data_IF_524635143797
#
_entry.id   IF_524635143797
#
_cell.length_a   1.000
_cell.length_b   1.000
_cell.length_c   1.000
_cell.angle_alpha   90.00
_cell.angle_beta   90.00
_cell.angle_gamma   90.00
#
_symmetry.space_group_name_H-M   'P 1'
#
loop_
_entity.id
_entity.type
_entity.pdbx_description
1 polymer ?
#
# COMPACT_ATOMS: atom_id res chain seq x y z
N UNK A 1 -13.62 -6.55 -8.53
CA UNK A 1 -13.78 -6.20 -7.00
C UNK A 1 -14.44 -7.95 -6.57
N UNK A 2 -15.11 -8.05 -5.27
CA UNK A 2 -15.51 -8.85 -4.76
C UNK A 2 -17.38 -8.36 -4.94
N UNK A 3 -18.15 -9.18 -5.44
CA UNK A 3 -19.47 -9.29 -5.64
C UNK A 3 -20.53 -9.63 -4.87
N UNK A 4 -20.86 -8.66 -3.88
CA UNK A 4 -21.93 -9.45 -2.99
C UNK A 4 -23.02 -10.40 -3.70
N UNK A 5 -22.76 -11.28 -3.01
CA UNK A 5 -23.60 -12.72 -3.10
C UNK A 5 -24.84 -12.39 -2.41
N UNK A 6 -26.02 -12.94 -2.61
CA UNK A 6 -27.41 -12.03 -1.83
C UNK A 6 -28.35 -13.81 -2.42
N UNK A 7 -28.92 -14.35 -1.08
CA UNK A 7 -29.19 -15.82 -1.46
C UNK A 7 -30.80 -15.00 -0.35
N UNK A 8 -31.92 -15.04 -1.03
CA UNK A 8 -33.26 -14.60 -0.44
C UNK A 8 -33.18 -13.31 0.06
N UNK A 9 -32.62 -12.37 -0.58
CA UNK A 9 -32.50 -11.14 0.31
C UNK A 9 -31.36 -10.60 1.08
N UNK A 10 -30.67 -11.95 1.74
CA UNK A 10 -29.67 -11.95 2.54
C UNK A 10 -28.79 -12.12 1.78
N UNK A 11 -27.25 -11.63 2.73
CA UNK A 11 -26.30 -12.08 2.50
C UNK A 11 -25.60 -12.99 2.77
N UNK A 12 -25.25 -14.51 1.48
CA UNK A 12 -24.67 -15.52 1.30
C UNK A 12 -23.04 -15.13 1.98
N UNK A 13 -22.59 -15.25 3.24
CA UNK A 13 -21.44 -14.81 3.80
C UNK A 13 -20.80 -16.18 3.62
N UNK A 14 -21.44 -17.76 3.42
CA UNK A 14 -20.38 -18.76 2.95
C UNK A 14 -19.41 -18.81 1.46
N UNK A 15 -20.79 -18.02 0.66
CA UNK A 15 -20.26 -17.88 -0.58
C UNK A 15 -19.19 -16.89 -0.87
N UNK A 16 -19.22 -15.74 0.10
CA UNK A 16 -18.19 -14.19 0.10
C UNK A 16 -17.28 -15.01 0.74
N UNK A 17 -17.04 -15.79 1.73
CA UNK A 17 -15.93 -16.36 2.30
C UNK A 17 -15.24 -16.98 1.41
N UNK A 18 -15.58 -17.94 0.22
CA UNK A 18 -15.17 -19.02 -0.88
C UNK A 18 -14.50 -17.90 -1.67
N UNK A 19 -15.48 -16.88 -2.04
CA UNK A 19 -14.87 -15.78 -2.91
C UNK A 19 -13.66 -14.85 -2.55
N UNK A 20 -13.29 -14.67 -1.21
CA UNK A 20 -12.55 -14.13 -0.70
C UNK A 20 -11.36 -15.37 -0.43
N UNK A 21 -11.24 -16.22 -0.27
CA UNK A 21 -10.20 -17.32 0.08
C UNK A 21 -9.79 -17.87 -1.26
N UNK A 22 -10.64 -17.79 -2.24
CA UNK A 22 -10.01 -17.82 -3.50
C UNK A 22 -8.82 -17.02 -4.71
N UNK A 23 -9.87 -15.23 -3.59
CA UNK A 23 -8.94 -14.21 -4.78
C UNK A 23 -7.42 -13.94 -4.63
N UNK A 24 -6.58 -13.82 -5.62
CA UNK A 24 -5.48 -13.84 -6.05
C UNK A 24 -4.74 -12.84 -5.09
N UNK A 25 -5.44 -11.88 -4.83
CA UNK A 25 -5.12 -10.89 -3.45
C UNK A 25 -4.61 -11.55 -2.51
N UNK A 26 -5.78 -12.02 -1.91
CA UNK A 26 -5.77 -12.43 -0.70
C UNK A 26 -4.54 -14.04 -0.58
N UNK A 27 -4.22 -14.51 -1.42
CA UNK A 27 -3.13 -15.29 -1.40
C UNK A 27 -1.97 -14.67 -1.28
N UNK A 28 -1.91 -13.83 -2.51
CA UNK A 28 -0.52 -13.19 -2.81
C UNK A 28 0.20 -12.20 -1.20
N UNK A 29 -0.92 -11.58 -0.46
CA UNK A 29 -0.20 -11.00 0.51
C UNK A 29 -1.15 -11.94 1.55
N UNK A 30 -1.20 -12.95 1.83
CA UNK A 30 -0.95 -14.32 2.89
C UNK A 30 -1.98 -13.14 4.22
N UNK A 31 -3.65 -12.79 3.73
CA UNK A 31 -4.24 -12.30 4.48
C UNK A 31 -5.04 -13.24 5.21
N UNK A 32 -5.26 -13.18 6.49
CA UNK A 32 -5.42 -14.07 7.80
C UNK A 32 -6.86 -14.38 6.98
N UNK A 33 -7.58 -15.98 7.81
CA UNK A 33 -8.26 -16.59 7.41
C UNK A 33 -9.74 -15.41 8.01
N UNK A 34 -11.24 -15.35 7.26
CA UNK A 34 -12.06 -14.43 7.08
C UNK A 34 -12.59 -14.45 8.68
N UNK A 35 -12.36 -15.83 9.25
CA UNK A 35 -13.23 -16.51 10.51
C UNK A 35 -12.33 -15.96 11.88
N UNK A 36 -11.13 -14.71 11.79
CA UNK A 36 -10.69 -14.06 12.88
C UNK A 36 -11.01 -13.28 13.29
N UNK A 37 -11.01 -13.15 14.23
CA UNK A 37 -11.53 -11.79 15.23
C UNK A 37 -10.53 -10.91 14.99
N UNK A 38 -10.73 -9.47 14.39
CA UNK A 38 -9.75 -8.40 14.03
C UNK A 38 -9.17 -8.40 15.29
N UNK A 39 -9.61 -7.95 16.20
CA UNK A 39 -8.94 -7.84 18.13
C UNK A 39 -8.07 -8.51 17.99
N UNK A 40 -8.08 -9.78 17.03
CA UNK A 40 -6.52 -10.67 17.62
C UNK A 40 -5.35 -10.95 16.65
N UNK A 41 -5.76 -10.06 15.72
CA UNK A 41 -4.77 -9.78 14.55
C UNK A 41 -3.34 -8.74 15.22
N UNK A 42 -2.22 -9.47 14.48
CA UNK A 42 -1.10 -8.84 14.68
C UNK A 42 -1.38 -7.30 13.70
N UNK A 43 -0.36 -6.53 14.30
CA UNK A 43 -0.67 -5.21 13.45
C UNK A 43 -0.52 -5.20 11.98
N UNK A 44 0.95 -5.88 11.75
CA UNK A 44 1.11 -6.69 9.83
C UNK A 44 -0.25 -7.67 9.54
N UNK A 45 -0.89 -8.30 10.34
CA UNK A 45 -2.14 -9.17 9.92
C UNK A 45 -3.06 -7.95 9.34
N UNK A 46 -3.44 -7.08 10.27
CA UNK A 46 -4.24 -5.98 9.77
C UNK A 46 -4.01 -5.33 8.82
N UNK A 47 -2.24 -4.51 8.54
CA UNK A 47 -1.83 -3.66 7.61
C UNK A 47 -2.37 -5.05 6.10
N UNK A 48 -1.65 -6.32 5.98
CA UNK A 48 -2.26 -6.92 5.02
C UNK A 48 -3.70 -6.87 4.90
N UNK A 49 -4.29 -7.22 5.48
CA UNK A 49 -6.07 -7.48 5.34
C UNK A 49 -6.57 -6.14 4.63
N UNK A 50 -6.29 -4.67 5.37
CA UNK A 50 -6.64 -3.66 5.37
C UNK A 50 -5.97 -3.43 3.63
N UNK A 51 -4.79 -3.94 2.88
CA UNK A 51 -4.00 -3.41 1.77
C UNK A 51 -4.93 -4.37 0.90
N UNK A 52 -4.80 -5.49 1.11
CA UNK A 52 -6.01 -6.58 0.21
C UNK A 52 -7.51 -5.87 -0.37
N UNK A 53 -7.82 -5.50 0.59
CA UNK A 53 -9.27 -4.64 1.05
C UNK A 53 -9.24 -3.63 -0.34
N UNK A 54 -7.63 -2.69 -0.07
CA UNK A 54 -8.38 -1.65 -0.96
C UNK A 54 -7.93 -1.89 -2.45
N UNK A 55 -6.92 -3.25 -3.25
CA UNK A 55 -6.80 -3.39 -3.69
C UNK A 55 -7.64 -4.07 -4.99
N UNK A 56 -8.43 -4.72 -3.85
CA UNK A 56 -9.40 -5.71 -4.39
C UNK A 56 -10.83 -4.83 -4.81
N UNK A 57 -10.89 -4.09 -4.36
CA UNK A 57 -11.91 -2.85 -4.77
C UNK A 57 -11.84 -2.44 -6.05
N UNK A 58 -10.68 -2.95 -6.83
CA UNK A 58 -9.86 -2.05 -8.26
C UNK A 58 -10.49 -1.13 -8.13
N UNK A 59 -9.24 0.44 -7.32
CA UNK A 59 -9.32 1.28 -7.42
C UNK A 59 -8.77 2.10 -8.76
N UNK A 60 -8.94 3.37 -9.14
CA UNK A 60 -8.45 3.89 -10.01
C UNK A 60 -7.32 5.25 -9.28
N UNK A 61 -7.35 5.31 -8.41
CA UNK A 61 -6.23 6.01 -7.61
C UNK A 61 -6.16 4.93 -6.35
N UNK A 62 -4.95 4.55 -6.02
CA UNK A 62 -4.45 3.77 -4.48
C UNK A 62 -3.58 5.07 -3.80
N UNK A 63 -3.95 5.19 -2.34
CA UNK A 63 -3.15 5.85 -1.69
C UNK A 63 -2.64 5.05 -0.54
N UNK A 64 -1.44 4.44 -0.60
CA UNK A 64 -0.99 3.87 0.30
C UNK A 64 0.24 4.28 1.39
N UNK A 65 -0.40 4.47 2.44
CA UNK A 65 0.85 5.05 3.51
C UNK A 65 1.33 3.96 4.14
N UNK A 66 2.69 3.67 4.41
CA UNK A 66 3.64 3.33 4.99
C UNK A 66 3.26 2.44 4.68
N UNK A 67 3.16 1.30 3.54
CA UNK A 67 2.38 0.24 3.28
C UNK A 67 3.17 -1.39 3.79
N UNK A 68 4.26 -1.09 3.96
CA UNK A 68 5.34 -1.84 4.07
C UNK A 68 5.71 -2.02 5.24
N UNK A 69 5.60 -0.78 6.21
CA UNK A 69 5.68 -0.65 8.05
C UNK A 69 5.27 -1.83 8.71
N UNK A 70 6.69 -2.34 9.61
CA UNK A 70 6.40 -3.44 10.24
C UNK A 70 5.68 -4.79 10.01
N UNK A 71 6.32 -4.98 8.32
CA UNK A 71 5.60 -6.23 7.73
C UNK A 71 7.29 -6.76 7.78
N UNK A 72 7.28 -8.14 7.40
CA UNK A 72 8.51 -9.55 6.80
C UNK A 72 8.47 -8.90 6.07
N UNK A 73 10.12 -9.44 5.63
CA UNK A 73 10.45 -9.05 4.16
C UNK A 73 10.03 -9.81 2.91
N UNK A 74 9.25 -10.83 3.04
CA UNK A 74 8.31 -11.60 1.78
C UNK A 74 6.87 -10.99 2.19
N UNK A 75 6.17 -10.24 2.73
CA UNK A 75 5.73 -9.54 2.50
C UNK A 75 5.61 -7.94 2.15
N UNK A 76 6.60 -7.59 2.59
CA UNK A 76 7.14 -6.33 1.77
C UNK A 76 7.22 -6.58 0.30
N UNK A 77 7.57 -7.95 -0.10
CA UNK A 77 7.91 -7.83 -1.23
C UNK A 77 6.23 -7.84 -2.15
N UNK A 78 5.56 -8.98 -1.33
CA UNK A 78 4.52 -9.00 -1.80
C UNK A 78 3.47 -8.00 -2.33
N UNK A 79 3.70 -6.83 -1.32
CA UNK A 79 2.84 -5.39 -1.44
C UNK A 79 3.46 -4.83 -2.55
N UNK A 80 5.05 -4.70 -2.72
CA UNK A 80 5.58 -4.22 -3.95
C UNK A 80 4.80 -4.06 -5.36
N UNK A 81 5.11 -5.73 -5.48
CA UNK A 81 4.81 -6.70 -6.35
C UNK A 81 3.27 -6.59 -6.96
N UNK A 82 2.34 -6.11 -5.75
CA UNK A 82 1.24 -6.07 -6.07
C UNK A 82 0.97 -4.23 -6.78
N UNK A 83 1.70 -3.89 -6.07
CA UNK A 83 2.04 -2.14 -6.65
C UNK A 83 2.42 -1.97 -8.06
N UNK A 84 3.27 -2.60 -8.06
CA UNK A 84 3.96 -2.99 -9.56
C UNK A 84 2.96 -3.22 -10.32
N UNK A 85 1.90 -3.97 -10.38
CA UNK A 85 1.09 -4.79 -10.75
C UNK A 85 0.10 -4.26 -11.48
N UNK A 86 -1.02 -3.07 -10.26
CA UNK A 86 -1.26 -1.71 -10.22
C UNK A 86 -1.27 -0.67 -11.31
N UNK A 87 -0.06 -0.50 -11.30
CA UNK A 87 1.05 0.41 -12.00
C UNK A 87 0.63 -0.22 -13.60
N UNK A 88 1.11 -1.48 -14.03
CA UNK A 88 0.88 -1.82 -15.03
C UNK A 88 -0.39 -1.47 -15.54
N UNK A 89 -1.35 -2.18 -15.07
CA UNK A 89 -3.16 -1.99 -15.32
C UNK A 89 -3.16 -0.44 -15.12
N UNK A 90 -2.77 0.54 -15.40
CA UNK A 90 -2.57 2.04 -15.02
C UNK A 90 -3.77 2.67 -14.05
N UNK A 91 -3.40 1.58 -13.10
CA UNK A 91 -4.00 2.68 -11.87
C UNK A 91 -2.71 3.69 -10.74
N UNK A 92 -3.46 4.72 -10.65
CA UNK A 92 -2.72 5.75 -10.21
C UNK A 92 -2.18 5.78 -8.56
N UNK A 93 -0.90 5.56 -8.27
CA UNK A 93 -0.67 5.32 -6.76
C UNK A 93 0.09 6.69 -6.17
N UNK A 94 -0.37 7.10 -5.09
CA UNK A 94 0.57 7.66 -4.24
C UNK A 94 0.72 6.60 -2.72
N UNK A 95 2.24 6.70 -3.02
CA UNK A 95 2.81 6.00 -2.10
C UNK A 95 3.80 6.97 -0.91
N UNK A 96 2.87 7.12 0.13
CA UNK A 96 3.70 7.74 1.47
C UNK A 96 4.85 7.00 2.35
N UNK A 97 5.89 7.12 2.07
CA UNK A 97 6.91 6.49 2.77
C UNK A 97 8.04 7.46 3.36
N UNK A 98 8.47 6.91 4.70
CA UNK A 98 10.19 7.43 5.14
C UNK A 98 11.23 7.51 4.61
N UNK A 99 11.23 5.38 3.83
CA UNK A 99 12.11 5.22 3.01
C UNK A 99 12.06 5.21 1.63
N UNK A 100 13.24 6.07 2.05
CA UNK A 100 14.15 7.18 0.48
C UNK A 100 14.34 5.00 -0.45
N UNK A 101 14.82 4.39 -0.07
CA UNK A 101 15.00 3.15 -1.36
C UNK A 101 13.90 2.79 -1.79
N UNK A 102 12.86 2.50 -1.08
CA UNK A 102 11.44 2.19 -1.40
C UNK A 102 10.75 3.19 -2.08
N UNK A 103 11.19 4.51 -2.10
CA UNK A 103 10.47 5.43 -3.13
C UNK A 103 11.20 5.52 -4.51
N UNK A 104 12.40 5.38 -4.24
CA UNK A 104 13.21 5.10 -5.63
C UNK A 104 13.04 3.91 -6.32
N UNK A 105 12.87 2.76 -5.90
CA UNK A 105 12.21 1.75 -6.19
C UNK A 105 10.74 1.58 -6.86
N UNK A 106 9.99 2.13 -6.16
CA UNK A 106 8.50 1.99 -6.72
C UNK A 106 8.22 3.23 -7.08
N UNK A 107 8.62 4.20 -7.63
CA UNK A 107 8.01 5.34 -7.66
C UNK A 107 8.76 6.38 -9.11
N UNK A 108 7.69 6.91 -9.70
CA UNK A 108 8.30 7.87 -10.96
C UNK A 108 8.68 8.89 -10.52
N UNK A 109 8.40 9.84 -9.04
CA UNK A 109 8.59 10.95 -9.05
C UNK A 109 8.04 10.64 -7.64
N UNK A 110 8.57 11.67 -7.23
CA UNK A 110 8.75 11.75 -5.63
C UNK A 110 8.93 13.90 -5.01
N UNK A 111 7.61 13.62 -4.31
CA UNK A 111 7.72 14.55 -3.90
C UNK A 111 7.83 14.92 -2.02
N UNK A 112 8.73 15.76 -1.53
CA UNK A 112 9.29 16.24 -0.60
C UNK A 112 8.24 16.86 0.56
N UNK A 113 7.66 16.28 1.83
CA UNK A 113 7.15 17.44 2.38
C UNK A 113 7.76 17.55 3.53
N UNK A 114 8.45 18.90 3.99
CA UNK A 114 9.32 18.99 4.72
C UNK A 114 8.95 20.45 5.62
N UNK A 115 8.89 20.71 6.87
CA UNK A 115 8.43 22.34 7.50
C UNK A 115 7.40 22.86 6.61
N UNK A 116 6.38 22.57 6.40
CA UNK A 116 5.17 22.95 5.96
C UNK A 116 5.19 23.73 4.65
N UNK A 117 5.73 23.09 3.96
CA UNK A 117 6.93 23.11 2.44
C UNK A 117 6.69 21.63 1.43
N UNK A 118 6.30 21.95 0.32
CA UNK A 118 6.58 20.98 -0.62
C UNK A 118 7.61 21.13 -1.84
N UNK A 119 8.26 20.48 -1.88
CA UNK A 119 9.46 20.17 -2.92
C UNK A 119 9.84 19.60 -3.69
N UNK A 120 9.48 19.66 -5.15
CA UNK A 120 9.31 18.57 -6.11
C UNK A 120 8.24 18.93 -7.42
N UNK A 121 7.15 17.95 -7.54
CA UNK A 121 8.04 16.95 -8.03
C UNK A 121 9.26 16.33 -8.14
N UNK A 122 10.24 15.58 -8.05
CA UNK A 122 11.43 15.22 -8.85
C UNK A 122 10.69 13.75 -9.51
N UNK A 123 11.64 13.55 -10.81
CA UNK A 123 11.92 12.52 -11.09
C UNK A 123 12.84 11.90 -10.80
N UNK A 124 12.48 10.44 -10.39
CA UNK A 124 13.45 9.24 -9.80
C UNK A 124 14.89 9.37 -10.89
N UNK A 125 14.38 9.53 -12.05
CA UNK A 125 15.69 9.19 -12.87
C UNK A 125 16.70 10.35 -13.33
N UNK A 126 16.17 11.68 -12.33
CA UNK A 126 16.51 12.89 -12.70
C UNK A 126 17.37 13.29 -11.29
N UNK A 127 17.21 12.51 -10.16
CA UNK A 127 17.66 12.73 -8.66
C UNK A 127 18.52 11.88 -8.23
N UNK A 128 19.13 11.72 -7.08
CA UNK A 128 19.91 10.93 -6.06
C UNK A 128 19.28 10.48 -4.78
N UNK A 129 19.10 9.32 -4.06
CA UNK A 129 18.53 9.24 -2.70
C UNK A 129 19.40 10.40 -1.67
N UNK A 130 20.56 10.74 -1.85
CA UNK A 130 21.55 11.75 -1.27
C UNK A 130 20.57 13.16 -0.97
N UNK A 131 20.58 13.65 -2.34
CA UNK A 131 19.41 15.06 -2.87
C UNK A 131 18.67 15.05 -2.15
N UNK A 132 17.49 13.99 -2.45
CA UNK A 132 16.74 13.54 -1.62
C UNK A 132 16.34 14.11 -0.08
N UNK A 133 17.33 13.04 0.20
CA UNK A 133 18.05 12.98 1.69
C UNK A 133 18.01 13.88 2.44
N UNK A 134 18.73 15.52 1.76
CA UNK A 134 19.29 16.29 2.21
C UNK A 134 17.62 17.49 1.93
N UNK A 135 16.97 17.31 1.18
CA UNK A 135 15.64 18.16 1.52
C UNK A 135 14.98 17.74 2.26
N UNK A 136 14.99 16.34 3.16
CA UNK A 136 13.85 16.45 3.70
C UNK A 136 14.65 16.60 5.36
N UNK A 137 16.05 16.81 5.52
CA UNK A 137 16.36 17.45 6.79
C UNK A 137 17.03 18.51 6.47
N UNK A 138 16.28 19.74 5.70
CA UNK A 138 16.14 21.10 5.23
C UNK A 138 15.42 21.81 6.06
N UNK A 139 14.35 20.89 6.65
CA UNK A 139 12.97 21.13 7.49
C UNK A 139 13.31 21.39 8.92
N UNK A 140 14.80 20.69 9.23
CA UNK A 140 15.06 20.35 11.09
C UNK A 140 15.79 21.62 10.98
N UNK A 141 16.31 22.33 10.12
CA UNK A 141 17.31 23.53 10.60
C UNK A 141 16.80 24.74 10.42
N UNK A 142 14.91 25.14 9.83
CA UNK A 142 14.68 25.66 10.12
C UNK A 142 14.23 26.49 11.48
N UNK A 143 14.58 25.67 12.60
CA UNK A 143 13.66 26.43 13.80
C UNK A 143 14.70 26.47 14.64
N UNK A 144 15.93 26.54 14.08
CA UNK A 144 17.28 26.90 15.05
C UNK A 144 17.81 28.39 14.98
#
# INVERSE_FOLDING_TARGET
GLDPIYRHGDMDWQAMRSQLQTHSEVKTLRVPQAERIAGTLSGGNLQRMAFARAVISRPRLLIASYPSRGLDIATVHAVHQTLFRLKKQGVGTILISEDISELFTMCDRILVLSSHTAFGPYCVDACTPNEIGKIMLQGENAHE
#
